data_IF_600224828542
#
_entry.id   IF_600224828542
#
_cell.length_a   1.000
_cell.length_b   1.000
_cell.length_c   1.000
_cell.angle_alpha   90.00
_cell.angle_beta   90.00
_cell.angle_gamma   90.00
#
_symmetry.space_group_name_H-M   'P 1'
#
loop_
_entity.id
_entity.type
_entity.pdbx_description
1 polymer ?
#
# COMPACT_ATOMS: atom_id res chain seq x y z
N UNK A 1 -9.23 10.48 -23.38
CA UNK A 1 -10.23 10.63 -22.09
C UNK A 1 -10.07 10.49 -21.22
N UNK A 2 -10.66 11.08 -19.97
CA UNK A 2 -10.49 11.28 -18.66
C UNK A 2 -11.43 10.48 -18.05
N UNK A 3 -10.99 9.61 -16.61
CA UNK A 3 -11.71 8.84 -15.94
C UNK A 3 -11.44 8.79 -14.30
N UNK A 4 -11.40 9.36 -13.60
CA UNK A 4 -11.43 9.79 -12.48
C UNK A 4 -11.43 8.27 -11.63
N UNK A 5 -10.52 7.56 -11.16
CA UNK A 5 -10.37 6.78 -9.99
C UNK A 5 -10.57 7.03 -8.79
N UNK A 6 -11.23 6.72 -7.98
CA UNK A 6 -12.31 7.14 -6.32
C UNK A 6 -12.23 6.17 -5.77
N UNK A 7 -11.49 6.21 -4.62
CA UNK A 7 -10.85 4.98 -3.74
C UNK A 7 -11.56 5.17 -2.11
N UNK A 8 -12.58 5.08 -1.99
CA UNK A 8 -13.58 5.78 -0.47
C UNK A 8 -13.19 4.68 0.52
N UNK A 9 -13.35 5.01 1.45
CA UNK A 9 -13.54 4.45 2.87
C UNK A 9 -15.51 4.85 3.45
N UNK A 10 -16.22 4.48 3.37
CA UNK A 10 -17.70 3.85 3.79
C UNK A 10 -17.38 3.49 4.65
N UNK A 11 -18.07 4.20 5.48
CA UNK A 11 -18.69 3.68 7.06
C UNK A 11 -20.18 3.72 7.26
N UNK A 12 -20.54 2.60 7.95
CA UNK A 12 -21.93 2.94 7.89
C UNK A 12 -22.59 4.43 9.25
N UNK A 13 -23.66 4.96 8.38
CA UNK A 13 -23.83 6.12 8.73
C UNK A 13 -23.04 7.41 8.43
N UNK A 14 -21.89 7.15 7.71
CA UNK A 14 -20.77 8.37 6.75
C UNK A 14 -20.95 8.17 5.29
N UNK A 15 -21.33 8.44 4.67
CA UNK A 15 -21.23 9.04 3.35
C UNK A 15 -19.68 8.87 2.69
N UNK A 16 -18.87 8.92 3.96
CA UNK A 16 -17.19 8.90 3.56
C UNK A 16 -16.35 9.59 2.53
N UNK A 17 -15.31 9.48 3.01
CA UNK A 17 -14.37 10.70 1.84
C UNK A 17 -13.22 9.97 1.04
N UNK A 18 -13.34 10.27 -0.07
CA UNK A 18 -12.54 10.27 -1.30
C UNK A 18 -10.76 10.32 -0.41
N UNK A 19 -10.35 8.90 0.04
CA UNK A 19 -9.25 9.20 0.28
C UNK A 19 -7.94 9.00 -0.96
N UNK A 20 -8.31 8.40 -2.31
CA UNK A 20 -7.89 8.15 -3.24
C UNK A 20 -8.00 8.61 -4.55
N UNK A 21 -7.53 9.69 -4.92
CA UNK A 21 -8.24 10.22 -6.22
C UNK A 21 -6.80 10.07 -7.30
N UNK A 22 -7.55 9.89 -8.49
CA UNK A 22 -6.21 9.55 -9.64
C UNK A 22 -6.99 9.78 -10.94
N UNK A 23 -6.68 10.77 -11.53
CA UNK A 23 -6.78 10.94 -12.67
C UNK A 23 -6.71 9.90 -13.72
N UNK A 24 -7.07 9.17 -14.70
CA UNK A 24 -6.30 8.48 -15.92
C UNK A 24 -6.74 9.40 -17.14
N UNK A 25 -5.48 9.91 -17.86
CA UNK A 25 -5.79 10.05 -19.40
C UNK A 25 -5.25 9.07 -20.55
N UNK A 26 -6.12 9.28 -21.28
CA UNK A 26 -5.69 8.29 -22.09
C UNK A 26 -6.06 8.95 -23.85
N UNK A 27 -4.76 9.70 -24.37
CA UNK A 27 -4.68 9.92 -25.43
C UNK A 27 -4.24 8.28 -26.49
N UNK A 28 -5.51 8.54 -27.15
CA UNK A 28 -5.62 7.49 -28.30
C UNK A 28 -4.95 7.62 -29.82
N UNK A 29 -4.64 9.07 -29.94
CA UNK A 29 -4.41 9.31 -31.42
C UNK A 29 -2.86 9.49 -31.04
N UNK A 30 -2.20 9.46 -30.16
CA UNK A 30 -0.66 9.79 -29.65
C UNK A 30 -0.28 8.50 -28.81
N UNK A 31 -0.84 7.48 -28.62
CA UNK A 31 -0.30 6.59 -27.66
C UNK A 31 -0.31 6.27 -26.10
N UNK A 32 -0.39 7.34 -25.70
CA UNK A 32 -0.15 7.78 -23.85
C UNK A 32 -1.04 7.83 -23.60
N UNK A 33 -0.89 7.03 -22.33
CA UNK A 33 -1.50 7.31 -20.96
C UNK A 33 -0.79 7.42 -19.42
N UNK A 34 -1.69 8.51 -19.05
CA UNK A 34 -0.96 9.22 -17.55
C UNK A 34 -1.69 8.65 -16.64
N UNK A 35 -1.60 8.71 -15.42
CA UNK A 35 -2.12 8.47 -13.89
C UNK A 35 -1.49 9.85 -13.16
N UNK A 36 -2.32 10.60 -13.23
CA UNK A 36 -2.53 11.96 -12.28
C UNK A 36 -2.93 11.59 -10.86
N UNK A 37 -2.15 11.60 -9.72
CA UNK A 37 -2.33 11.40 -8.42
C UNK A 37 -2.51 12.99 -7.64
N UNK A 38 -3.87 13.20 -7.37
CA UNK A 38 -4.77 14.22 -6.49
C UNK A 38 -4.61 14.18 -4.64
N UNK A 39 -3.49 14.50 -4.24
CA UNK A 39 -3.60 14.52 -3.29
C UNK A 39 -4.94 14.75 -1.83
N UNK A 40 -5.26 14.25 -1.39
CA UNK A 40 -6.30 13.75 -0.56
C UNK A 40 -6.82 15.21 -0.29
N UNK A 41 -5.91 16.06 0.57
CA UNK A 41 -5.96 17.23 1.16
C UNK A 41 -5.60 18.69 0.31
N UNK A 42 -5.82 18.70 -1.31
CA UNK A 42 -5.67 19.39 -1.90
C UNK A 42 -6.86 20.80 -1.88
N UNK A 43 -5.92 21.71 -1.54
CA UNK A 43 -7.28 23.19 -1.19
C UNK A 43 -7.77 23.41 -2.61
N UNK A 44 -9.38 23.20 -2.66
CA UNK A 44 -9.79 23.92 -3.88
C UNK A 44 -11.13 24.32 -3.63
N UNK A 45 -11.57 25.14 -4.52
CA UNK A 45 -13.17 25.59 -4.17
C UNK A 45 -14.04 24.40 -4.43
N UNK A 46 -15.10 24.04 -3.32
CA UNK A 46 -15.90 22.88 -3.28
C UNK A 46 -17.05 23.43 -3.60
N UNK A 47 -18.01 23.54 -4.76
CA UNK A 47 -18.85 24.19 -5.14
C UNK A 47 -19.28 25.68 -4.53
N UNK A 48 -20.45 25.12 -3.79
CA UNK A 48 -20.77 26.60 -2.78
C UNK A 48 -20.47 26.48 -2.18
N UNK A 49 -20.16 25.49 -1.07
CA UNK A 49 -19.27 24.97 -0.05
C UNK A 49 -17.91 26.01 0.40
N UNK A 50 -17.19 26.57 -0.43
CA UNK A 50 -15.97 27.30 -0.41
C UNK A 50 -14.72 26.35 -0.34
N UNK A 51 -13.99 27.04 -0.25
CA UNK A 51 -12.22 26.57 0.18
C UNK A 51 -12.23 25.28 1.00
N UNK A 52 -11.92 23.96 0.89
CA UNK A 52 -12.03 22.84 1.64
C UNK A 52 -10.96 21.98 0.59
N UNK A 53 -10.62 20.88 1.48
CA UNK A 53 -9.82 19.25 0.97
C UNK A 53 -10.91 18.92 0.08
N UNK A 54 -9.95 18.70 -1.43
CA UNK A 54 -11.04 17.94 -2.38
C UNK A 54 -11.59 16.57 -1.93
N UNK A 55 -10.89 16.00 -0.80
CA UNK A 55 -11.68 14.83 -0.70
C UNK A 55 -12.64 15.11 0.53
N UNK A 56 -13.00 16.18 0.76
CA UNK A 56 -14.68 16.29 1.03
C UNK A 56 -15.68 16.85 0.17
N UNK A 57 -14.89 16.77 -1.52
CA UNK A 57 -16.19 17.16 -2.61
C UNK A 57 -17.01 15.62 -2.14
N UNK A 58 -16.44 14.47 -1.93
CA UNK A 58 -17.04 13.16 -2.27
C UNK A 58 -18.28 13.23 -1.04
N UNK A 59 -17.72 13.73 0.11
CA UNK A 59 -18.53 13.28 1.67
C UNK A 59 -19.73 15.02 1.56
N UNK A 60 -19.45 16.01 0.33
CA UNK A 60 -20.88 16.79 0.49
C UNK A 60 -21.95 16.72 -0.49
N UNK A 61 -21.08 16.09 -1.81
CA UNK A 61 -22.16 15.76 -2.97
C UNK A 61 -21.58 14.55 -3.91
N UNK A 62 -21.37 13.66 -3.37
CA UNK A 62 -20.78 12.51 -4.19
C UNK A 62 -20.06 12.36 -5.02
N UNK A 63 -19.93 11.48 -6.23
CA UNK A 63 -18.89 11.54 -7.24
C UNK A 63 -19.16 12.89 -8.32
N UNK A 64 -20.01 12.96 -8.26
CA UNK A 64 -20.60 14.40 -9.15
C UNK A 64 -20.45 15.88 -8.80
N UNK A 65 -20.10 15.77 -7.40
CA UNK A 65 -19.41 17.30 -7.26
C UNK A 65 -17.63 16.74 -6.82
N UNK A 66 -17.11 15.44 -6.88
CA UNK A 66 -16.01 14.95 -7.06
C UNK A 66 -15.45 15.74 -8.23
N UNK A 67 -16.28 15.07 -9.40
CA UNK A 67 -15.72 15.28 -10.66
C UNK A 67 -15.68 16.75 -11.32
N UNK A 68 -16.65 17.57 -10.51
CA UNK A 68 -16.91 19.05 -11.13
C UNK A 68 -15.26 19.88 -10.24
N UNK A 69 -15.53 19.02 -9.33
CA UNK A 69 -14.56 19.86 -9.02
C UNK A 69 -12.74 19.43 -9.22
N UNK A 70 -12.88 17.97 -9.31
CA UNK A 70 -11.35 17.53 -10.11
C UNK A 70 -11.40 18.59 -11.67
N UNK A 71 -12.03 18.58 -12.62
CA UNK A 71 -12.27 19.74 -13.24
C UNK A 71 -12.07 20.83 -13.60
N UNK A 72 -12.68 21.59 -12.40
CA UNK A 72 -12.24 22.92 -12.14
C UNK A 72 -10.43 22.90 -11.58
N UNK A 73 -10.13 21.96 -10.99
CA UNK A 73 -8.72 21.88 -10.21
C UNK A 73 -7.94 21.68 -11.98
N UNK A 74 -8.13 20.96 -12.91
CA UNK A 74 -7.81 20.41 -13.92
C UNK A 74 -7.75 21.51 -15.14
N UNK A 75 -8.63 22.08 -15.23
CA UNK A 75 -9.12 22.72 -15.98
C UNK A 75 -9.22 21.86 -17.61
N UNK A 76 -10.19 20.56 -17.37
CA UNK A 76 -10.55 20.09 -18.37
C UNK A 76 -11.92 18.81 -17.83
N UNK A 77 -12.43 18.40 -18.72
CA UNK A 77 -13.98 17.98 -18.84
C UNK A 77 -13.69 16.14 -17.94
N UNK A 78 -14.06 16.18 -16.62
CA UNK A 78 -14.05 14.78 -16.43
C UNK A 78 -15.45 14.71 -15.78
N UNK A 79 -15.57 13.44 -16.67
CA UNK A 79 -17.66 13.26 -16.65
C UNK A 79 -17.42 11.67 -16.61
N UNK A 80 -16.66 11.19 -16.35
CA UNK A 80 -16.32 9.21 -16.50
C UNK A 80 -15.68 9.12 -14.84
N UNK A 81 -16.11 7.67 -14.07
CA UNK A 81 -15.52 7.59 -12.77
C UNK A 81 -15.47 6.30 -12.57
N UNK A 82 -14.46 5.76 -11.84
CA UNK A 82 -14.66 4.16 -11.12
C UNK A 82 -14.15 4.55 -9.82
N UNK A 83 -15.69 4.01 -8.92
CA UNK A 83 -15.54 4.40 -7.39
C UNK A 83 -14.81 2.68 -6.41
N UNK A 84 -14.43 3.06 -5.98
CA UNK A 84 -13.88 1.77 -4.97
C UNK A 84 -14.09 1.82 -4.16
N UNK A 85 -14.55 0.85 -3.52
CA UNK A 85 -14.40 0.58 -1.76
C UNK A 85 -13.43 0.10 -0.89
N UNK A 86 -13.21 -0.57 -0.27
CA UNK A 86 -12.07 -1.04 0.31
C UNK A 86 -12.39 -2.39 0.05
N UNK A 87 -13.82 -3.34 0.20
CA UNK A 87 -14.06 -4.53 0.26
C UNK A 87 -13.60 -5.01 -1.63
N UNK A 88 -14.16 -3.61 -2.83
CA UNK A 88 -14.48 -3.88 -3.65
C UNK A 88 -12.96 -3.95 -4.16
N UNK A 89 -11.99 -2.98 -3.73
CA UNK A 89 -10.34 -3.12 -3.60
C UNK A 89 -10.37 -4.83 -3.59
N UNK A 90 -9.98 -5.18 -2.62
CA UNK A 90 -9.83 -6.11 -2.03
C UNK A 90 -10.64 -7.67 -2.96
N UNK A 91 -11.84 -7.85 -3.69
CA UNK A 91 -12.48 -8.31 -4.64
C UNK A 91 -11.58 -7.99 -5.78
N UNK A 92 -11.16 -7.05 -6.49
CA UNK A 92 -11.06 -6.47 -7.84
C UNK A 92 -9.36 -6.87 -7.77
N UNK A 93 -8.48 -6.91 -6.42
CA UNK A 93 -6.91 -7.63 -6.33
C UNK A 93 -7.01 -9.17 -6.39
N UNK A 94 -8.37 -9.84 -5.90
CA UNK A 94 -8.63 -10.97 -5.94
C UNK A 94 -8.76 -11.84 -7.44
N UNK A 95 -9.67 -11.28 -8.06
CA UNK A 95 -10.24 -11.47 -9.04
C UNK A 95 -9.20 -11.43 -10.64
N UNK A 96 -8.20 -10.59 -10.24
CA UNK A 96 -6.86 -10.72 -11.60
C UNK A 96 -5.91 -11.42 -11.54
N UNK A 97 -5.88 -12.38 -9.63
CA UNK A 97 -4.97 -12.97 -9.29
C UNK A 97 -4.10 -12.79 -8.68
N UNK A 98 -4.27 -11.89 -7.99
CA UNK A 98 -3.03 -10.94 -6.86
C UNK A 98 -2.39 -10.19 -8.01
N UNK A 99 -1.52 -9.17 -7.35
CA UNK A 99 0.12 -8.44 -7.30
C UNK A 99 0.89 -8.71 -7.10
N UNK A 100 2.05 -8.54 -7.57
CA UNK A 100 3.54 -8.54 -7.38
C UNK A 100 4.49 -7.11 -6.72
N UNK A 101 4.73 -7.49 -5.68
CA UNK A 101 5.06 -6.24 -4.96
C UNK A 101 5.74 -6.52 -4.33
N UNK A 102 7.44 -5.33 -5.07
CA UNK A 102 8.62 -5.25 -4.32
C UNK A 102 8.16 -4.33 -2.87
N UNK A 103 8.03 -5.04 -1.85
CA UNK A 103 7.99 -4.12 -0.19
C UNK A 103 9.69 -3.62 0.43
N UNK A 104 9.56 -2.27 0.10
CA UNK A 104 10.27 -0.99 0.02
C UNK A 104 10.81 -1.68 1.93
N UNK A 105 10.33 -1.95 3.05
CA UNK A 105 10.30 -1.90 4.49
C UNK A 105 9.76 -2.38 4.85
N UNK A 106 10.10 -3.02 6.19
CA UNK A 106 8.56 -3.24 7.18
C UNK A 106 8.20 -2.53 7.57
N UNK A 107 6.83 -3.24 7.47
CA UNK A 107 5.19 -2.25 7.73
C UNK A 107 4.51 -2.84 8.66
N UNK A 108 4.46 -2.33 10.30
CA UNK A 108 4.04 -2.90 11.18
C UNK A 108 2.99 -1.88 11.14
N UNK A 109 1.65 -1.85 11.62
CA UNK A 109 0.59 -0.75 12.28
C UNK A 109 -0.58 -1.60 12.68
N UNK A 110 -1.16 -1.34 13.94
CA UNK A 110 -2.32 -1.83 14.69
C UNK A 110 -2.80 -0.78 14.99
N UNK A 111 -4.25 -0.53 14.48
CA UNK A 111 -5.14 0.52 15.05
C UNK A 111 -6.73 -0.79 15.31
N UNK A 112 -6.97 -0.55 16.38
CA UNK A 112 -8.00 -1.59 17.24
C UNK A 112 -9.42 -1.33 17.05
N UNK A 113 -9.10 0.09 16.64
CA UNK A 113 -10.55 1.26 16.45
C UNK A 113 -10.71 1.61 15.46
N UNK A 114 -10.08 1.07 14.42
CA UNK A 114 -10.41 0.82 12.58
C UNK A 114 -12.13 0.88 12.93
N UNK A 115 -13.17 1.46 12.25
CA UNK A 115 -14.10 0.85 12.30
C UNK A 115 -14.71 -0.56 11.49
N UNK A 116 -13.56 -1.01 10.51
CA UNK A 116 -13.61 -1.36 9.77
C UNK A 116 -13.49 -3.24 10.97
N UNK A 117 -12.99 -3.57 12.41
CA UNK A 117 -12.80 -4.37 13.11
C UNK A 117 -11.48 -4.23 13.21
N UNK A 118 -11.41 -3.33 13.30
CA UNK A 118 -9.41 -2.94 13.60
C UNK A 118 -8.88 -3.27 11.98
N UNK A 119 -7.59 -2.25 12.32
CA UNK A 119 -6.53 -2.12 11.77
C UNK A 119 -5.17 -3.20 11.90
N UNK A 120 -4.96 -4.09 11.22
CA UNK A 120 -3.51 -4.69 11.30
C UNK A 120 -2.96 -4.71 9.73
N UNK A 121 -1.91 -4.25 9.73
CA UNK A 121 -0.66 -4.33 9.27
C UNK A 121 0.02 -4.96 9.32
N UNK A 122 0.84 -6.16 8.61
CA UNK A 122 2.00 -6.49 8.66
C UNK A 122 2.79 -7.52 7.49
N UNK A 123 3.51 -6.60 6.84
CA UNK A 123 4.45 -6.37 5.78
C UNK A 123 5.64 -6.90 5.97
N UNK A 124 6.01 -7.77 5.03
CA UNK A 124 7.62 -7.75 5.50
C UNK A 124 8.63 -7.32 3.89
N UNK A 125 9.78 -6.77 4.16
CA UNK A 125 10.28 -6.33 3.14
C UNK A 125 10.96 -7.45 2.18
N UNK A 126 10.81 -7.02 1.03
CA UNK A 126 10.91 -7.75 -0.68
C UNK A 126 9.87 -8.43 -1.35
N UNK A 127 10.24 -8.73 -2.17
CA UNK A 127 8.94 -9.79 -3.32
C UNK A 127 7.92 -10.14 -2.85
N UNK A 128 6.91 -9.67 -2.67
CA UNK A 128 5.75 -10.93 -2.04
C UNK A 128 4.50 -10.66 -3.31
N UNK A 129 3.98 -11.62 -4.09
CA UNK A 129 2.73 -11.88 -4.20
C UNK A 129 1.65 -11.66 -3.27
N UNK A 130 0.86 -10.55 -3.82
CA UNK A 130 -0.26 -10.29 -2.49
C UNK A 130 -1.41 -9.91 -2.90
N UNK A 131 -2.21 -10.83 -2.17
CA UNK A 131 -3.73 -11.23 -2.72
C UNK A 131 -4.47 -9.89 -2.11
N UNK A 132 -6.09 -9.42 -2.08
CA UNK A 132 -6.65 -8.16 -1.92
C UNK A 132 -6.22 -7.37 -0.54
N UNK A 133 -6.55 -8.50 0.79
CA UNK A 133 -6.01 -8.45 2.32
C UNK A 133 -4.62 -8.33 2.26
N UNK A 134 -3.62 -7.96 1.75
CA UNK A 134 -2.41 -8.13 1.52
C UNK A 134 -1.98 -6.73 0.80
N UNK A 135 -2.90 -6.41 -0.15
CA UNK A 135 -2.39 -5.37 -1.09
C UNK A 135 -3.14 -4.18 -0.63
N UNK A 136 -4.46 -4.50 0.37
CA UNK A 136 -4.76 -3.13 1.42
C UNK A 136 -4.18 -2.22 2.40
N UNK A 137 -3.56 -3.43 2.93
CA UNK A 137 -2.86 -3.39 4.16
C UNK A 137 -1.51 -2.35 3.62
N UNK A 138 -0.97 -2.34 2.20
CA UNK A 138 0.28 -2.00 1.36
C UNK A 138 0.08 -0.56 0.97
N UNK A 139 -1.04 -0.33 0.23
CA UNK A 139 -2.11 0.76 0.15
C UNK A 139 -2.23 2.08 1.31
N UNK A 140 -2.76 1.54 2.48
CA UNK A 140 -3.05 2.42 3.33
C UNK A 140 -2.10 2.71 4.42
N UNK A 141 -0.93 1.87 4.76
CA UNK A 141 0.43 2.24 5.21
C UNK A 141 1.03 3.83 5.31
N UNK A 142 0.86 4.14 6.27
CA UNK A 142 1.14 5.26 6.84
C UNK A 142 2.77 5.05 7.76
N UNK A 143 3.59 6.01 7.28
CA UNK A 143 5.09 6.14 8.16
C UNK A 143 5.41 7.60 8.43
N UNK A 144 6.47 7.89 8.90
CA UNK A 144 6.87 9.25 9.07
C UNK A 144 6.66 10.29 7.73
N UNK A 145 6.83 9.38 6.85
CA UNK A 145 6.85 10.59 5.39
C UNK A 145 5.45 10.83 5.14
N UNK A 146 4.47 10.09 5.99
CA UNK A 146 2.82 10.35 6.34
C UNK A 146 2.24 10.39 4.55
N UNK A 147 1.48 11.34 3.71
CA UNK A 147 0.82 11.17 2.39
C UNK A 147 1.55 10.89 1.40
N UNK A 148 2.79 11.08 1.60
CA UNK A 148 3.76 11.16 0.05
C UNK A 148 3.97 10.00 0.42
N UNK A 149 4.42 9.30 1.04
CA UNK A 149 4.92 8.13 1.13
C UNK A 149 3.60 7.39 0.50
N UNK A 150 2.52 7.26 1.07
CA UNK A 150 1.50 7.06 0.61
C UNK A 150 1.03 7.03 -0.71
N UNK A 151 1.41 8.19 -1.22
CA UNK A 151 0.82 8.33 -2.92
C UNK A 151 2.10 7.43 -3.36
N UNK A 152 2.99 7.45 -3.24
CA UNK A 152 4.08 6.61 -3.99
C UNK A 152 3.86 5.21 -3.59
N UNK A 153 3.27 4.81 -2.95
CA UNK A 153 2.91 3.00 -2.24
C UNK A 153 1.70 2.82 -3.26
N UNK A 154 0.33 4.00 -3.47
CA UNK A 154 -0.31 3.66 -4.46
C UNK A 154 -0.20 3.66 -5.65
N UNK A 155 1.03 4.34 -6.03
CA UNK A 155 1.22 4.28 -7.45
C UNK A 155 2.00 3.08 -8.05
N UNK A 156 3.21 2.68 -7.18
CA UNK A 156 3.89 1.14 -6.97
C UNK A 156 2.83 0.35 -7.24
N UNK A 157 1.51 0.17 -6.43
CA UNK A 157 0.36 -0.79 -6.87
C UNK A 157 -0.19 -0.70 -8.02
N UNK A 158 -0.34 0.71 -8.85
CA UNK A 158 -1.39 0.76 -9.79
C UNK A 158 -0.43 0.25 -10.75
N UNK A 159 1.06 0.57 -10.79
CA UNK A 159 1.74 -0.07 -11.32
C UNK A 159 1.93 -1.96 -11.80
N UNK A 160 2.25 -2.23 -10.38
CA UNK A 160 1.91 -3.55 -10.88
C UNK A 160 0.54 -4.39 -10.99
N UNK A 161 -0.54 -3.44 -10.83
CA UNK A 161 -1.90 -4.07 -10.71
C UNK A 161 -1.53 -3.89 -12.51
N UNK A 162 -1.38 -2.94 -13.12
CA UNK A 162 -1.98 -2.75 -14.27
C UNK A 162 -1.11 -3.74 -15.48
N UNK A 163 0.31 -4.13 -14.92
CA UNK A 163 1.19 -5.03 -15.38
C UNK A 163 0.42 -6.31 -14.87
N UNK A 164 -0.31 -6.59 -14.03
CA UNK A 164 -1.13 -7.84 -13.80
C UNK A 164 -2.49 -8.38 -14.79
N UNK A 165 -3.12 -6.78 -14.83
CA UNK A 165 -4.14 -6.81 -15.90
C UNK A 165 -4.27 -7.21 -17.17
N UNK A 166 -2.69 -6.94 -17.74
CA UNK A 166 -2.35 -6.90 -19.27
C UNK A 166 -1.68 -8.00 -19.28
N UNK A 167 -1.38 -8.97 -18.31
CA UNK A 167 -0.54 -10.18 -18.38
C UNK A 167 -1.12 -11.23 -19.43
N UNK A 168 -0.44 -12.19 -19.89
CA UNK A 168 -0.77 -13.53 -20.71
C UNK A 168 -1.92 -13.43 -19.86
N UNK A 169 -2.03 -14.38 -18.42
CA UNK A 169 -2.52 -14.49 -17.47
C UNK A 169 -3.76 -14.04 -18.04
N UNK A 170 -4.22 -13.18 -17.45
CA UNK A 170 -5.34 -12.43 -16.92
C UNK A 170 -6.53 -11.42 -18.29
N UNK A 171 -5.30 -11.54 -19.16
CA UNK A 171 -5.88 -10.30 -20.28
C UNK A 171 -6.80 -11.34 -21.62
N UNK A 172 -6.37 -12.87 -21.88
CA UNK A 172 -7.48 -13.44 -22.37
C UNK A 172 -8.86 -13.47 -21.84
N UNK A 173 -9.18 -13.52 -20.66
CA UNK A 173 -10.09 -13.13 -19.47
C UNK A 173 -10.68 -12.03 -19.35
N UNK A 174 -10.29 -10.92 -19.79
CA UNK A 174 -10.65 -9.38 -19.19
C UNK A 174 -12.12 -9.50 -19.92
N UNK A 175 -12.57 -10.18 -20.21
CA UNK A 175 -14.09 -9.37 -20.93
C UNK A 175 -14.82 -10.13 -19.58
N UNK A 176 -14.16 -11.40 -19.27
CA UNK A 176 -15.56 -12.56 -18.26
C UNK A 176 -15.43 -11.71 -16.89
N UNK A 177 -13.96 -11.28 -16.63
CA UNK A 177 -12.91 -10.85 -15.38
C UNK A 177 -14.17 -8.95 -15.29
N UNK A 178 -13.95 -8.20 -16.38
CA UNK A 178 -14.84 -6.85 -16.62
C UNK A 178 -16.04 -6.85 -15.94
N UNK A 179 -17.05 -7.85 -16.67
CA UNK A 179 -18.90 -8.78 -16.44
C UNK A 179 -18.38 -8.90 -14.79
N UNK A 180 -17.55 -9.38 -14.13
CA UNK A 180 -17.76 -9.79 -12.88
C UNK A 180 -17.52 -8.51 -11.97
N UNK A 181 -16.54 -7.94 -12.21
CA UNK A 181 -16.16 -6.52 -11.64
C UNK A 181 -17.06 -5.58 -11.73
N UNK A 182 -18.02 -5.07 -12.66
CA UNK A 182 -18.94 -4.17 -13.03
C UNK A 182 -19.89 -4.46 -11.69
N UNK A 183 -20.12 -5.64 -11.44
CA UNK A 183 -20.65 -5.84 -9.96
C UNK A 183 -20.50 -5.56 -8.77
N UNK A 184 -19.29 -5.11 -9.08
CA UNK A 184 -18.26 -4.75 -7.34
C UNK A 184 -18.20 -3.60 -7.53
N UNK A 185 -17.82 -2.76 -8.33
CA UNK A 185 -17.64 -1.54 -8.44
C UNK A 185 -18.64 -0.48 -8.92
N UNK A 186 -18.13 1.31 -8.55
CA UNK A 186 -19.45 1.87 -9.07
C UNK A 186 -19.01 2.64 -10.00
N UNK A 187 -19.67 2.66 -11.11
CA UNK A 187 -18.72 3.35 -12.41
C UNK A 187 -20.28 3.92 -13.40
N UNK A 188 -20.23 4.87 -14.18
CA UNK A 188 -20.81 4.70 -15.32
C UNK A 188 -20.67 4.44 -16.64
N UNK A 189 -19.14 3.68 -16.13
CA UNK A 189 -19.09 2.59 -18.06
C UNK A 189 -19.34 1.67 -18.08
N UNK A 190 -19.87 1.07 -19.50
CA UNK A 190 -19.85 0.05 -19.36
C UNK A 190 -18.69 -1.04 -19.55
N UNK A 191 -19.13 -2.38 -19.37
CA UNK A 191 -17.78 -3.32 -19.49
C UNK A 191 -17.14 -3.05 -20.79
N UNK A 192 -17.79 -2.96 -22.13
CA UNK A 192 -17.07 -2.48 -23.18
C UNK A 192 -15.82 -1.70 -23.22
N UNK A 193 -16.30 -0.70 -22.83
CA UNK A 193 -15.75 1.05 -22.10
C UNK A 193 -14.50 0.21 -21.17
N UNK A 194 -14.41 -0.49 -20.31
CA UNK A 194 -13.84 -0.39 -19.43
C UNK A 194 -12.62 -1.63 -20.08
N UNK A 195 -13.35 -2.40 -21.05
CA UNK A 195 -11.89 -3.36 -21.47
C UNK A 195 -11.49 -2.80 -22.73
N UNK A 196 -12.27 -1.68 -23.27
CA UNK A 196 -11.59 -0.66 -24.31
C UNK A 196 -10.41 -0.03 -23.64
N UNK A 197 -10.36 0.69 -22.24
CA UNK A 197 -9.43 1.24 -21.89
C UNK A 197 -8.31 0.47 -21.32
N UNK A 198 -8.43 -0.66 -20.75
CA UNK A 198 -7.83 -1.76 -20.63
C UNK A 198 -6.81 -1.72 -21.77
N UNK A 199 -7.54 -2.56 -22.79
CA UNK A 199 -6.69 -2.63 -24.21
C UNK A 199 -5.85 -1.53 -24.65
N UNK A 200 -6.12 -0.22 -24.58
CA UNK A 200 -5.51 0.58 -24.99
C UNK A 200 -4.15 1.10 -23.51
N UNK A 201 -4.58 0.67 -22.53
CA UNK A 201 -3.17 0.63 -21.65
C UNK A 201 -2.10 -0.55 -21.86
N UNK A 202 -2.79 -1.66 -22.27
CA UNK A 202 -1.95 -2.73 -23.15
C UNK A 202 -1.12 -2.50 -24.09
N UNK A 203 -1.62 -1.48 -25.49
CA UNK A 203 -0.96 -1.04 -26.66
C UNK A 203 0.05 0.01 -25.89
N UNK A 204 0.19 1.02 -24.69
CA UNK A 204 0.58 1.96 -24.58
C UNK A 204 1.91 0.99 -23.71
N UNK A 205 1.98 0.15 -22.98
CA UNK A 205 2.72 -0.68 -22.30
C UNK A 205 2.75 -0.16 -20.52
N UNK A 206 3.27 -1.11 -19.96
CA UNK A 206 3.34 -0.50 -18.33
C UNK A 206 4.90 0.78 -18.59
N UNK A 207 5.85 0.32 -19.22
CA UNK A 207 6.70 1.42 -19.59
C UNK A 207 6.39 3.07 -19.68
N UNK A 208 5.15 2.87 -21.25
CA UNK A 208 4.52 4.02 -21.03
C UNK A 208 3.73 4.67 -20.58
N UNK A 209 3.36 3.81 -19.49
CA UNK A 209 2.35 4.94 -18.41
C UNK A 209 2.84 5.96 -18.03
N UNK A 210 2.96 6.90 -17.79
CA UNK A 210 3.48 8.11 -16.85
C UNK A 210 2.79 8.55 -15.87
N UNK A 211 3.45 8.54 -14.97
CA UNK A 211 2.53 8.74 -13.41
C UNK A 211 2.99 9.72 -12.39
N UNK A 212 2.25 10.67 -11.72
CA UNK A 212 2.44 11.97 -11.26
C UNK A 212 1.65 11.86 -10.60
N UNK A 213 1.81 13.37 -9.67
CA UNK A 213 0.95 13.91 -8.75
C UNK A 213 0.91 15.51 -8.98
N UNK A 214 -0.19 15.94 -8.72
CA UNK A 214 -0.59 17.24 -8.87
C UNK A 214 0.41 18.00 -7.98
N UNK A 215 1.05 19.18 -8.72
CA UNK A 215 2.14 19.93 -8.63
C UNK A 215 1.80 21.02 -7.23
N UNK A 216 2.85 21.30 -6.50
CA UNK A 216 1.70 21.73 -5.31
C UNK A 216 2.88 22.03 -4.10
N UNK A 217 2.42 22.42 -3.01
CA UNK A 217 3.46 23.04 -1.48
C UNK A 217 2.24 22.47 -0.27
N UNK A 218 3.09 21.99 0.61
CA UNK A 218 1.87 21.75 1.77
C UNK A 218 2.26 22.67 2.80
N UNK A 219 0.64 23.08 3.04
CA UNK A 219 0.74 24.94 4.02
C UNK A 219 -0.10 24.15 5.08
N UNK A 220 -0.02 25.23 6.12
CA UNK A 220 -1.19 25.07 7.56
C UNK A 220 -2.27 26.62 7.18
N UNK A 221 -3.18 25.86 7.89
CA UNK A 221 -4.28 26.96 8.47
C UNK A 221 -4.94 26.57 9.79
N UNK A 222 -4.33 27.47 10.27
CA UNK A 222 -4.72 26.66 12.32
C UNK A 222 -3.80 25.14 12.13
N UNK A 223 -4.53 24.34 12.82
CA UNK A 223 -3.77 23.15 12.89
C UNK A 223 -4.21 22.53 11.53
N UNK A 224 -4.76 22.64 10.27
CA UNK A 224 -5.32 21.73 9.67
C UNK A 224 -3.96 21.79 8.10
N UNK A 225 -3.77 20.83 8.04
CA UNK A 225 -2.72 20.92 6.66
C UNK A 225 -3.74 20.75 5.42
N UNK A 226 -2.91 21.33 4.31
CA UNK A 226 -3.87 21.90 3.13
C UNK A 226 -2.06 21.24 2.06
N UNK A 227 -2.52 20.73 0.84
CA UNK A 227 -1.63 20.59 -0.14
C UNK A 227 -2.20 21.77 -1.28
N UNK A 228 -1.82 23.16 -1.35
CA UNK A 228 -1.84 24.34 -2.20
C UNK A 228 -1.07 23.95 -3.44
N UNK A 229 -2.12 23.73 -4.57
CA UNK A 229 -1.76 23.50 -6.07
C UNK A 229 -1.20 23.94 -6.22
N UNK A 230 0.00 24.28 -7.63
CA UNK A 230 0.28 24.82 -8.66
C UNK A 230 -0.35 24.88 -9.75
N UNK A 231 -1.63 25.40 -10.52
CA UNK A 231 -2.65 24.96 -10.94
C UNK A 231 -1.96 25.08 -12.49
N UNK A 232 -1.42 26.32 -12.37
CA UNK A 232 -0.28 26.22 -14.20
C UNK A 232 0.53 25.29 -14.05
N UNK A 233 1.18 24.99 -13.28
CA UNK A 233 2.20 23.61 -13.60
C UNK A 233 1.25 22.80 -13.51
N UNK A 234 0.41 22.04 -13.09
CA UNK A 234 -0.12 21.19 -13.03
C UNK A 234 -0.83 20.43 -13.99
N UNK A 235 -1.47 21.89 -14.43
CA UNK A 235 -2.35 21.74 -16.35
C UNK A 235 -1.58 21.66 -17.32
N UNK A 236 -0.18 22.20 -16.71
CA UNK A 236 0.49 22.37 -18.46
C UNK A 236 1.65 20.70 -18.39
N UNK A 237 1.71 20.23 -17.25
CA UNK A 237 2.22 18.62 -17.01
C UNK A 237 0.46 17.53 -17.49
N UNK A 238 -0.43 17.86 -17.39
CA UNK A 238 -1.35 16.94 -17.70
C UNK A 238 -1.44 16.99 -19.15
N UNK A 239 -0.89 18.12 -19.82
CA UNK A 239 -0.83 18.02 -21.25
C UNK A 239 0.50 17.08 -22.24
N UNK A 240 1.82 18.10 -21.49
CA UNK A 240 2.98 17.64 -21.83
C UNK A 240 3.67 16.01 -21.11
N UNK A 241 3.21 15.75 -20.60
CA UNK A 241 3.04 14.09 -20.32
C UNK A 241 2.50 13.23 -21.02
N UNK A 242 1.60 13.95 -21.47
CA UNK A 242 0.62 12.94 -22.59
C UNK A 242 1.38 13.37 -23.92
N UNK A 243 2.13 13.90 -24.21
CA UNK A 243 2.66 14.27 -25.33
C UNK A 243 1.89 15.46 -26.25
N UNK A 244 1.27 16.21 -25.90
CA UNK A 244 0.28 17.23 -26.29
C UNK A 244 0.96 18.45 -25.79
N UNK A 245 1.04 19.14 -26.77
CA UNK A 245 0.73 20.61 -26.44
C UNK A 245 0.26 21.58 -25.51
N UNK A 246 0.43 22.39 -25.04
CA UNK A 246 -0.53 22.87 -23.79
C UNK A 246 -1.61 23.85 -24.76
N UNK A 247 -2.46 23.82 -24.76
CA UNK A 247 -3.04 24.71 -25.89
C UNK A 247 -3.21 26.59 -25.15
N UNK A 248 -2.80 27.50 -25.99
CA UNK A 248 -2.74 28.79 -25.40
C UNK A 248 -3.90 29.24 -24.92
N UNK A 249 -4.98 29.52 -25.33
CA UNK A 249 -6.23 29.88 -24.73
C UNK A 249 -6.22 29.10 -23.20
N UNK A 250 -6.18 27.57 -23.01
CA UNK A 250 -6.01 26.67 -21.88
C UNK A 250 -5.06 27.25 -20.59
N UNK A 251 -3.80 27.69 -21.43
CA UNK A 251 -3.04 27.97 -20.80
C UNK A 251 -3.25 29.42 -20.15
N UNK A 252 -3.40 30.60 -21.20
CA UNK A 252 -4.04 31.62 -20.59
C UNK A 252 -5.23 31.86 -19.58
N UNK A 253 -6.09 30.60 -19.38
CA UNK A 253 -7.26 30.37 -18.32
C UNK A 253 -6.51 30.09 -17.05
N UNK A 254 -5.54 29.17 -17.31
CA UNK A 254 -4.76 28.16 -15.88
C UNK A 254 -4.06 29.63 -14.91
N UNK A 255 -3.39 30.39 -16.22
CA UNK A 255 -2.76 31.72 -15.48
C UNK A 255 -3.97 32.77 -14.35
N UNK A 256 -5.16 33.08 -15.50
CA UNK A 256 -6.46 33.38 -14.63
C UNK A 256 -6.96 32.84 -13.43
N UNK A 257 -6.71 31.47 -13.57
CA UNK A 257 -7.39 30.81 -12.26
C UNK A 257 -6.46 30.58 -11.35
N UNK A 258 -5.26 30.66 -11.51
CA UNK A 258 -4.40 30.68 -10.61
C UNK A 258 -4.12 32.36 -9.99
N UNK A 259 -4.35 32.90 -10.86
CA UNK A 259 -4.37 34.60 -10.00
C UNK A 259 -5.14 34.61 -9.14
N UNK A 260 -6.74 34.26 -9.86
CA UNK A 260 -7.75 34.16 -8.64
C UNK A 260 -7.76 33.53 -7.84
N UNK A 261 -7.28 31.61 -7.27
CA UNK A 261 -7.17 31.06 -6.27
C UNK A 261 -6.09 31.97 -5.68
N UNK A 262 -4.77 32.53 -5.75
CA UNK A 262 -3.66 33.28 -4.99
C UNK A 262 -4.52 34.27 -4.67
N UNK A 263 -5.52 34.97 -5.12
CA UNK A 263 -6.11 36.51 -4.75
C UNK A 263 -6.94 35.69 -3.26
N UNK A 264 -7.47 34.59 -3.38
CA UNK A 264 -8.60 34.01 -2.17
C UNK A 264 -7.45 33.21 -1.28
N UNK A 265 -6.67 33.35 -1.17
CA UNK A 265 -5.85 32.81 -0.45
C UNK A 265 -6.03 33.20 0.98
N UNK A 266 -6.27 32.91 2.19
CA UNK A 266 -6.17 33.45 3.72
C UNK A 266 -4.55 33.76 4.21
N UNK A 267 -4.68 35.53 4.81
CA UNK A 267 -3.17 35.83 5.07
C UNK A 267 -2.91 35.03 6.16
N UNK A 268 -3.74 34.17 6.89
CA UNK A 268 -2.99 33.18 7.61
C UNK A 268 -2.52 31.75 7.58
N UNK A 269 -2.86 31.96 6.02
CA UNK A 269 -2.20 30.43 5.73
C UNK A 269 -0.26 30.40 5.69
N UNK A 270 0.12 29.11 5.84
CA UNK A 270 1.47 29.33 6.13
C UNK A 270 1.90 28.37 5.60
N UNK A 271 2.44 28.81 4.48
CA UNK A 271 3.47 27.83 3.06
C UNK A 271 4.50 27.55 4.51
N UNK A 272 4.66 26.02 3.99
CA UNK A 272 5.85 25.48 4.35
C UNK A 272 7.41 25.63 3.54
N UNK A 273 7.60 26.74 3.23
CA UNK A 273 8.91 26.86 3.10
C UNK A 273 9.81 26.15 3.60
N UNK A 274 10.37 25.37 2.50
CA UNK A 274 11.60 24.56 2.87
C UNK A 274 12.20 24.99 4.28
N UNK A 275 12.32 23.83 5.13
CA UNK A 275 12.99 23.72 5.98
C UNK A 275 14.58 23.45 5.79
N UNK A 276 15.32 24.27 6.43
CA UNK A 276 16.53 24.33 6.13
C UNK A 276 17.47 22.87 5.78
N UNK A 277 17.45 22.65 4.48
CA UNK A 277 18.24 21.75 3.97
C UNK A 277 18.41 20.01 4.75
N UNK A 278 17.53 19.63 5.56
CA UNK A 278 16.83 18.35 6.01
C UNK A 278 15.85 17.85 5.80
N UNK A 279 14.37 18.66 5.47
CA UNK A 279 13.12 17.65 5.34
C UNK A 279 12.62 18.67 4.00
N UNK A 280 13.51 18.38 2.79
CA UNK A 280 12.82 18.29 1.52
C UNK A 280 11.78 17.36 1.03
N UNK A 281 10.63 16.82 1.33
CA UNK A 281 10.23 15.93 0.98
C UNK A 281 10.79 15.36 -0.27
N UNK A 282 11.16 14.13 -0.53
CA UNK A 282 11.73 13.71 -1.68
C UNK A 282 10.35 13.67 -2.69
N UNK A 283 10.19 13.68 -4.19
CA UNK A 283 9.65 13.64 -5.09
C UNK A 283 9.07 11.88 -4.76
N UNK A 284 7.97 11.67 -5.53
CA UNK A 284 7.63 10.35 -5.40
C UNK A 284 8.27 9.30 -6.44
N UNK A 285 9.00 10.29 -7.44
CA UNK A 285 10.35 9.37 -8.30
C UNK A 285 11.73 9.21 -7.42
N UNK A 286 12.15 10.32 -6.21
CA UNK A 286 13.33 9.65 -5.37
C UNK A 286 12.98 9.01 -4.25
N UNK A 287 11.07 8.94 -4.11
CA UNK A 287 11.15 7.98 -2.67
C UNK A 287 11.22 6.49 -3.26
N UNK A 288 10.73 6.31 -4.46
CA UNK A 288 11.11 5.07 -5.35
C UNK A 288 12.64 4.69 -5.52
N UNK A 289 13.11 5.45 -6.10
CA UNK A 289 14.79 5.34 -5.93
C UNK A 289 15.23 5.53 -5.29
N UNK A 290 14.62 5.95 -3.65
CA UNK A 290 15.21 5.46 -2.72
C UNK A 290 15.08 4.10 -2.10
N UNK A 291 13.56 3.79 -2.33
CA UNK A 291 13.01 2.43 -1.97
C UNK A 291 13.72 1.33 -2.79
N UNK A 292 13.95 1.87 -4.41
CA UNK A 292 14.88 0.56 -4.88
C UNK A 292 16.42 0.70 -4.57
N UNK A 293 17.15 2.10 -4.47
CA UNK A 293 18.20 1.56 -3.49
C UNK A 293 18.56 0.65 -2.29
N UNK A 294 17.43 0.83 -1.32
CA UNK A 294 17.59 0.53 0.09
C UNK A 294 16.97 -1.72 -0.31
N UNK A 295 16.41 -1.26 -2.03
CA UNK A 295 15.93 -2.64 -1.68
C UNK A 295 16.97 -3.73 -1.99
N UNK A 296 17.69 -2.73 -3.01
CA UNK A 296 19.49 -3.27 -3.81
C UNK A 296 20.36 -3.59 -2.76
N UNK A 297 20.45 -2.57 -1.59
CA UNK A 297 21.52 -2.15 -0.21
C UNK A 297 21.27 -3.75 0.55
N UNK A 298 19.86 -3.97 0.50
CA UNK A 298 19.23 -4.81 1.08
C UNK A 298 19.60 -6.50 0.85
N UNK A 299 19.26 -6.75 -0.40
CA UNK A 299 19.57 -8.15 -1.23
C UNK A 299 20.95 -8.12 -0.89
N UNK A 300 21.80 -7.21 -1.32
CA UNK A 300 23.24 -7.59 -1.35
C UNK A 300 23.60 -7.66 -0.02
N UNK A 301 22.86 -7.14 1.18
CA UNK A 301 23.17 -7.81 2.60
C UNK A 301 22.47 -8.83 2.65
N UNK A 302 21.64 -9.74 2.38
CA UNK A 302 21.26 -10.91 2.03
C UNK A 302 21.89 -11.87 1.80
N UNK A 303 22.47 -11.39 0.17
CA UNK A 303 23.45 -12.43 0.00
C UNK A 303 24.06 -12.81 0.63
N UNK A 304 25.45 -11.49 1.09
CA UNK A 304 26.03 -11.48 1.97
C UNK A 304 26.23 -12.44 3.46
N UNK A 305 24.96 -12.34 3.66
CA UNK A 305 24.50 -13.47 5.12
C UNK A 305 24.25 -15.09 4.64
N UNK A 306 23.68 -14.66 3.62
CA UNK A 306 23.39 -15.95 2.75
C UNK A 306 24.84 -16.55 2.33
N UNK A 307 25.77 -16.42 2.16
CA UNK A 307 26.95 -16.70 1.52
C UNK A 307 27.60 -17.21 3.42
N UNK A 308 28.13 -15.85 4.17
CA UNK A 308 28.31 -16.25 5.30
C UNK A 308 27.93 -17.58 6.21
N UNK A 309 26.41 -17.72 6.07
CA UNK A 309 25.12 -18.36 6.46
C UNK A 309 26.19 -20.09 6.31
N UNK A 310 26.35 -19.82 4.56
CA UNK A 310 26.59 -21.42 3.52
C UNK A 310 28.27 -21.58 4.15
N UNK A 311 29.12 -20.53 4.36
CA UNK A 311 30.23 -20.73 4.81
C UNK A 311 30.36 -21.36 6.10
N UNK A 312 29.74 -20.86 6.90
CA UNK A 312 29.38 -21.47 8.58
C UNK A 312 28.81 -22.53 8.76
N UNK A 313 27.55 -22.91 7.44
CA UNK A 313 27.65 -24.57 7.21
C UNK A 313 28.13 -25.21 7.10
N UNK A 314 29.86 -25.11 6.22
CA UNK A 314 30.46 -25.51 5.52
C UNK A 314 31.46 -25.71 6.52
N UNK A 315 31.73 -24.84 7.28
CA UNK A 315 32.63 -25.03 8.20
C UNK A 315 31.80 -25.91 9.59
N UNK A 316 30.48 -25.94 10.06
CA UNK A 316 29.89 -26.48 10.39
C UNK A 316 29.44 -28.14 10.19
N UNK A 317 29.58 -28.41 8.67
CA UNK A 317 29.99 -29.84 8.47
C UNK A 317 31.15 -30.76 8.18
N UNK A 318 32.47 -29.79 8.90
CA UNK A 318 33.57 -30.37 9.06
C UNK A 318 33.37 -30.85 10.50
N UNK A 319 33.00 -29.85 11.23
CA UNK A 319 33.15 -30.22 12.75
C UNK A 319 31.73 -30.53 13.63
N UNK A 320 30.93 -31.04 12.35
CA UNK A 320 29.81 -31.95 12.93
C UNK A 320 30.46 -33.70 12.57
N UNK A 321 31.12 -34.04 12.32
CA UNK A 321 32.08 -35.41 12.38
C UNK A 321 32.71 -35.68 13.54
N UNK A 322 33.05 -34.33 14.27
CA UNK A 322 33.79 -34.97 15.48
C UNK A 322 32.88 -35.17 17.02
N UNK A 323 31.56 -34.45 16.34
CA UNK A 323 30.87 -33.90 17.72
C UNK A 323 29.30 -34.83 18.33
N UNK A 324 29.47 -35.93 17.46
CA UNK A 324 28.06 -36.60 17.80
C UNK A 324 28.21 -37.86 18.72
N UNK A 325 29.43 -37.65 19.57
CA UNK A 325 29.40 -38.36 20.57
C UNK A 325 28.84 -37.59 21.92
N UNK A 326 28.76 -36.47 21.76
CA UNK A 326 28.66 -35.79 23.21
C UNK A 326 27.51 -34.96 23.58
N UNK A 327 26.36 -35.16 22.84
CA UNK A 327 24.56 -34.65 22.83
C UNK A 327 23.70 -35.39 23.35
N UNK A 328 24.19 -36.64 23.41
CA UNK A 328 23.26 -37.51 24.28
C UNK A 328 23.47 -37.32 25.68
N UNK A 329 24.31 -37.33 26.38
CA UNK A 329 24.37 -37.58 27.72
C UNK A 329 23.67 -36.07 28.65
N UNK A 330 23.92 -35.04 27.86
CA UNK A 330 23.06 -33.76 28.55
C UNK A 330 21.98 -33.15 28.39
N UNK A 331 21.58 -34.47 27.60
CA UNK A 331 19.26 -34.14 27.51
C UNK A 331 18.48 -34.98 29.17
N UNK A 332 19.86 -35.89 29.11
CA UNK A 332 19.15 -37.01 30.16
C UNK A 332 19.20 -36.13 31.50
N UNK A 333 19.80 -35.19 32.00
CA UNK A 333 19.51 -34.06 33.21
C UNK A 333 18.79 -33.43 33.51
N UNK A 334 18.46 -32.83 32.22
CA UNK A 334 17.18 -31.84 32.20
C UNK A 334 15.47 -32.43 32.50
N UNK A 335 15.28 -32.12 34.07
CA UNK A 335 14.00 -31.98 34.06
C UNK A 335 12.99 -31.09 33.35
N UNK A 336 11.93 -31.37 32.69
CA UNK A 336 10.70 -30.51 32.14
C UNK A 336 9.73 -30.37 32.85
N UNK A 337 9.22 -29.15 33.11
CA UNK A 337 7.98 -29.08 33.77
C UNK A 337 6.83 -28.71 32.32
N UNK A 338 5.57 -29.37 31.92
CA UNK A 338 4.98 -28.78 31.24
C UNK A 338 3.67 -28.40 32.15
N UNK A 339 3.35 -27.13 31.09
CA UNK A 339 2.27 -26.33 32.20
C UNK A 339 1.03 -26.34 30.78
N UNK A 340 0.17 -26.41 30.85
CA UNK A 340 -1.02 -26.42 29.75
C UNK A 340 -2.02 -25.44 30.26
N UNK A 341 -1.50 -23.97 29.73
CA UNK A 341 -2.83 -23.08 29.72
C UNK A 341 -3.10 -22.73 28.83
N UNK A 342 -3.87 -23.16 27.33
CA UNK A 342 -4.22 -23.36 26.23
C UNK A 342 -5.67 -23.55 26.69
N UNK A 343 -6.30 -23.80 27.44
CA UNK A 343 -7.54 -24.16 28.23
C UNK A 343 -8.02 -25.41 26.79
N UNK A 344 -7.10 -26.07 26.23
CA UNK A 344 -7.49 -27.22 25.28
C UNK A 344 -6.99 -28.51 26.11
N UNK A 345 -8.19 -29.92 26.66
CA UNK A 345 -8.04 -30.81 27.38
C UNK A 345 -6.53 -31.29 26.45
N UNK A 346 -6.15 -32.19 27.18
CA UNK A 346 -4.90 -33.32 26.58
C UNK A 346 -4.00 -32.73 25.91
N UNK A 347 -3.83 -31.13 25.51
CA UNK A 347 -2.42 -30.50 24.97
C UNK A 347 -1.56 -30.72 25.75
N UNK A 348 -1.52 -30.45 27.00
CA UNK A 348 -0.05 -30.47 27.33
C UNK A 348 0.45 -32.23 27.73
N UNK A 349 -0.41 -32.95 27.69
CA UNK A 349 0.24 -34.26 28.06
C UNK A 349 0.68 -34.87 26.05
N UNK A 350 -0.12 -34.22 25.23
CA UNK A 350 0.27 -34.43 24.22
C UNK A 350 2.11 -33.29 23.41
N UNK A 351 2.39 -32.34 23.70
CA UNK A 351 3.18 -31.90 24.05
C UNK A 351 4.09 -32.56 24.97
N UNK A 352 4.10 -32.92 26.22
CA UNK A 352 4.93 -33.63 26.91
C UNK A 352 5.35 -34.98 26.08
N UNK A 353 4.24 -36.00 25.77
CA UNK A 353 4.91 -37.15 24.52
C UNK A 353 6.03 -36.76 23.68
N UNK A 354 5.99 -35.65 22.83
CA UNK A 354 6.59 -35.08 21.83
C UNK A 354 8.00 -34.83 22.35
N UNK A 355 7.83 -34.16 23.66
CA UNK A 355 9.64 -34.10 24.02
C UNK A 355 10.32 -35.41 24.97
N UNK A 356 9.15 -36.23 25.31
CA UNK A 356 10.02 -37.99 25.93
C UNK A 356 10.46 -38.43 24.64
N UNK A 357 9.53 -38.18 23.26
CA UNK A 357 10.14 -38.71 22.42
C UNK A 357 11.43 -38.42 21.60
N UNK A 358 11.80 -37.15 21.95
CA UNK A 358 12.69 -36.41 21.95
C UNK A 358 14.26 -36.48 23.00
N UNK A 359 14.13 -37.39 23.94
CA UNK A 359 14.70 -37.79 24.76
C UNK A 359 14.87 -36.77 26.41
N UNK A 360 13.68 -36.09 26.74
CA UNK A 360 13.75 -35.05 28.24
C UNK A 360 12.59 -35.98 29.09
N UNK A 361 13.20 -35.40 29.87
CA UNK A 361 12.72 -36.64 31.33
C UNK A 361 11.72 -35.00 31.45
N UNK A 362 10.22 -35.63 31.66
CA UNK A 362 9.26 -34.55 32.27
C UNK A 362 8.88 -35.24 33.53
N UNK A 363 9.28 -34.20 34.65
CA UNK A 363 8.54 -33.92 35.86
C UNK A 363 7.12 -33.93 36.07
N UNK A 364 6.52 -32.92 35.25
CA UNK A 364 5.03 -33.15 35.80
C UNK A 364 4.28 -32.33 34.04
N UNK A 365 3.47 -33.06 34.58
CA UNK A 365 2.53 -31.48 33.47
C UNK A 365 1.48 -31.69 33.81
N UNK A 366 1.02 -30.21 34.13
CA UNK A 366 0.19 -29.40 34.86
C UNK A 366 -1.06 -28.15 33.62
N UNK A 367 -2.08 -28.44 34.47
CA UNK A 367 -2.49 -27.35 34.33
C UNK A 367 -2.75 -26.10 34.71
N UNK A 368 -2.66 -24.87 34.19
CA UNK A 368 -2.18 -23.51 34.50
C UNK A 368 -3.74 -22.86 33.83
N UNK A 369 -3.66 -21.28 34.90
CA UNK A 369 -4.62 -21.08 33.91
C UNK A 369 -4.91 -20.65 32.72
N UNK A 370 -6.06 -20.54 31.90
CA UNK A 370 -6.34 -20.25 30.82
C UNK A 370 -5.54 -18.85 30.54
N UNK A 371 -4.76 -18.73 29.50
CA UNK A 371 -4.34 -17.45 28.48
C UNK A 371 -4.98 -17.73 27.33
N UNK A 372 -5.70 -16.10 26.74
CA UNK A 372 -5.96 -15.77 25.67
C UNK A 372 -4.73 -16.14 24.49
N UNK A 373 -3.34 -16.64 24.96
CA UNK A 373 -2.23 -16.92 24.24
C UNK A 373 -2.64 -18.23 22.96
N UNK A 374 -2.70 -17.22 21.97
CA UNK A 374 -2.74 -18.49 20.79
C UNK A 374 -1.88 -19.61 20.35
N UNK A 375 -0.90 -19.43 21.15
CA UNK A 375 0.96 -20.32 20.91
C UNK A 375 0.94 -20.92 21.68
N UNK A 376 1.67 -22.22 22.08
CA UNK A 376 2.06 -22.63 23.17
C UNK A 376 3.61 -21.86 23.18
N UNK A 377 4.18 -21.89 24.67
CA UNK A 377 5.14 -21.36 24.59
C UNK A 377 5.68 -21.95 25.96
N UNK A 378 7.20 -22.79 25.66
CA UNK A 378 8.10 -23.21 26.68
C UNK A 378 9.04 -22.41 27.75
N UNK A 379 8.65 -22.66 28.82
CA UNK A 379 9.51 -21.57 29.37
C UNK A 379 11.22 -22.62 30.02
N UNK A 380 12.19 -22.25 30.07
CA UNK A 380 13.24 -22.89 30.80
C UNK A 380 14.37 -21.72 30.87
N UNK A 381 15.08 -21.96 31.74
CA UNK A 381 15.71 -21.45 32.36
C UNK A 381 16.82 -20.65 30.92
N UNK A 382 17.68 -19.81 30.87
CA UNK A 382 18.26 -19.37 29.61
C UNK A 382 19.44 -19.89 29.29
N UNK A 383 19.82 -20.54 30.34
CA UNK A 383 21.00 -21.39 29.70
C UNK A 383 20.84 -22.74 29.16
N UNK A 384 19.06 -22.99 28.59
CA UNK A 384 18.76 -24.24 28.10
C UNK A 384 17.97 -23.96 26.78
N UNK A 385 17.84 -22.48 26.92
CA UNK A 385 17.12 -21.94 25.54
C UNK A 385 17.84 -22.97 24.48
N UNK A 386 18.85 -23.09 24.01
CA UNK A 386 19.14 -23.65 22.25
C UNK A 386 18.56 -25.03 22.24
N UNK A 387 18.22 -25.66 23.42
CA UNK A 387 18.17 -26.70 23.41
C UNK A 387 16.78 -27.28 22.65
N UNK A 388 15.83 -26.18 22.66
CA UNK A 388 14.49 -26.34 22.25
C UNK A 388 14.53 -25.34 20.64
N UNK A 389 15.16 -24.72 20.54
CA UNK A 389 15.24 -23.68 19.10
C UNK A 389 15.08 -24.72 18.01
N UNK A 390 14.00 -24.56 17.40
CA UNK A 390 13.63 -25.41 16.12
C UNK A 390 12.71 -26.48 16.45
N UNK A 391 12.19 -26.45 17.78
CA UNK A 391 11.03 -27.60 17.56
C UNK A 391 9.87 -27.02 17.00
N UNK A 392 8.85 -27.87 16.11
CA UNK A 392 7.61 -27.28 15.79
C UNK A 392 6.92 -27.84 16.82
N UNK A 393 6.13 -26.65 17.46
CA UNK A 393 4.77 -27.16 18.26
C UNK A 393 3.65 -26.72 17.83
#
# INVERSE_FOLDING_TARGET
SYVLLMGVDRREGDAGRSDTLILAAIDEAHGHASLLSIPRDTRIKVGNYGYDKINHAYAYGGHELTLSSVSALLGVSVTHYILVDTSAFERIVDAVGGVDIDVEKRMHYEDPWDDNGGLVIDLYPGLQHMDGAHAIQYVRYRDGTGDIGRIARQQAFMRAFFAQLISPQVFPRLAALMDELTHVIETDLSPRQLITAVRRFQDVGTEGVKMQTVEGTPAYLGDVSYWIPDIEETRKTLFEENGLDFPKDMRAQAALDAAAYRSDMPERLRIMTEPSGKDVLPSSDELLAEGDREIEARRAAEQKSNREKSALKNEAKETQETKVSATEDQQNDISVMVVNSSGIDGAGAAVADVLRAKGFQISSVETGRSSDRPKTAIMTAQAHVDLFYGMPF
#
